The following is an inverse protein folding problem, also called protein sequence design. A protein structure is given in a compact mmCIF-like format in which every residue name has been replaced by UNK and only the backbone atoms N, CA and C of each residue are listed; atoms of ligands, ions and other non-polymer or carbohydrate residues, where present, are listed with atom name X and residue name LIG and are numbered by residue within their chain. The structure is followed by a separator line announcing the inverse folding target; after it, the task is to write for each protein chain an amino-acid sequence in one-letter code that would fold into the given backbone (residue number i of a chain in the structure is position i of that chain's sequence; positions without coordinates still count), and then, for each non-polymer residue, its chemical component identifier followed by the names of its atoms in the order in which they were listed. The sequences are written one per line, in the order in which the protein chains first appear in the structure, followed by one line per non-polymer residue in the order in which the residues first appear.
data_IF_791949637780
#
_entry.id   IF_791949637780
#
_cell.length_a   1.000
_cell.length_b   1.000
_cell.length_c   1.000
_cell.angle_alpha   90.00
_cell.angle_beta   90.00
_cell.angle_gamma   90.00
#
_symmetry.space_group_name_H-M   'P 1'
#
loop_
_entity.id
_entity.type
_entity.pdbx_description
1 polymer ?
#
# COMPACT_ATOMS: atom_id res chain seq x y z
N UNK A 1 12.52 18.87 3.05
CA UNK A 1 11.36 18.62 2.65
C UNK A 1 11.14 17.86 4.32
N UNK A 2 9.35 18.55 4.82
CA UNK A 2 9.44 18.44 5.95
C UNK A 2 8.46 16.89 5.89
N UNK A 3 8.34 15.83 6.26
CA UNK A 3 7.60 14.45 6.68
C UNK A 3 7.10 14.57 7.18
N UNK A 4 5.85 14.74 7.57
CA UNK A 4 4.58 14.44 8.68
C UNK A 4 3.87 12.88 8.50
N UNK A 5 4.59 12.16 9.35
CA UNK A 5 3.98 10.85 9.32
C UNK A 5 2.71 11.04 9.89
N UNK A 6 1.06 10.63 9.05
CA UNK A 6 -0.19 10.53 9.03
C UNK A 6 -0.94 9.12 10.24
N UNK A 7 -0.68 8.15 8.84
CA UNK A 7 -1.06 7.02 9.25
C UNK A 7 0.06 5.53 9.24
N UNK A 8 -0.22 4.68 9.51
CA UNK A 8 0.80 3.33 9.48
C UNK A 8 -0.12 2.54 9.18
N UNK A 9 -0.53 1.66 8.45
CA UNK A 9 -0.88 0.69 7.45
C UNK A 9 -0.54 -0.98 7.56
N UNK A 10 -0.89 -1.67 7.76
CA UNK A 10 -0.48 -3.27 7.25
C UNK A 10 -1.17 -3.95 6.62
N UNK A 11 -1.00 -4.63 5.16
CA UNK A 11 -2.23 -5.76 4.81
C UNK A 11 -1.75 -6.60 4.09
N UNK A 12 -2.20 -7.96 3.39
CA UNK A 12 -2.49 -8.81 2.77
C UNK A 12 -2.92 -9.20 1.56
N UNK A 13 -2.83 -9.40 0.15
CA UNK A 13 -2.74 -9.56 -0.64
C UNK A 13 -4.26 -10.91 -1.13
N UNK A 14 -4.99 -10.54 -1.06
CA UNK A 14 -5.84 -12.06 -0.95
C UNK A 14 -5.03 -13.42 -1.55
N UNK A 15 -4.78 -12.88 -3.20
CA UNK A 15 -4.41 -14.28 -4.03
C UNK A 15 -3.03 -14.20 -3.68
N UNK A 16 -1.87 -13.04 -2.86
CA UNK A 16 -0.86 -13.31 -2.24
C UNK A 16 -0.29 -13.21 -1.00
N UNK A 17 -0.98 -14.42 -0.23
CA UNK A 17 -1.12 -13.64 1.36
C UNK A 17 0.36 -13.72 2.01
N UNK A 18 1.32 -14.47 1.13
CA UNK A 18 2.60 -14.39 1.14
C UNK A 18 3.02 -12.61 1.28
N UNK A 19 2.63 -12.00 0.45
CA UNK A 19 2.84 -10.50 0.15
C UNK A 19 2.25 -9.52 1.27
N UNK A 20 3.06 -9.62 2.35
CA UNK A 20 2.59 -8.42 3.91
C UNK A 20 3.47 -7.22 3.36
N UNK A 21 2.13 -6.22 3.36
CA UNK A 21 2.83 -4.75 2.51
C UNK A 21 2.57 -4.17 4.01
N UNK A 22 3.36 -3.10 4.07
CA UNK A 22 3.70 -2.28 5.39
C UNK A 22 3.22 -0.66 4.01
N UNK A 23 2.32 0.29 4.64
CA UNK A 23 1.70 1.28 3.97
C UNK A 23 1.65 2.33 4.73
N UNK A 24 2.80 3.38 4.17
CA UNK A 24 3.17 4.36 5.05
C UNK A 24 1.79 6.20 4.21
N UNK A 25 1.49 6.51 4.89
CA UNK A 25 0.44 7.95 5.37
C UNK A 25 1.13 9.40 5.74
N UNK A 26 1.66 10.30 4.33
CA UNK A 26 2.21 11.00 5.22
C UNK A 26 1.81 12.35 4.60
N UNK A 27 1.79 13.37 5.02
CA UNK A 27 1.26 14.92 4.75
C UNK A 27 2.95 15.86 3.90
N UNK A 28 3.14 15.91 2.70
CA UNK A 28 4.26 16.53 2.42
C UNK A 28 3.85 17.88 1.42
N UNK A 29 4.26 19.01 1.80
CA UNK A 29 3.61 20.19 1.00
C UNK A 29 1.92 20.30 0.82
N UNK A 30 1.18 19.89 1.74
CA UNK A 30 -0.10 19.85 2.02
C UNK A 30 -0.62 18.69 1.33
N UNK A 31 0.29 18.08 0.52
CA UNK A 31 -0.47 16.92 -0.05
C UNK A 31 -0.15 15.62 0.83
N UNK A 32 -1.28 14.75 0.44
CA UNK A 32 -1.45 13.53 0.92
C UNK A 32 -0.59 12.31 0.20
N UNK A 33 0.81 11.51 0.68
CA UNK A 33 1.27 10.84 -0.07
C UNK A 33 1.15 9.31 0.98
N UNK A 34 0.56 8.37 -0.26
CA UNK A 34 0.87 6.86 0.37
C UNK A 34 1.42 6.46 -0.55
N UNK A 35 2.63 5.54 0.88
CA UNK A 35 3.53 4.60 -0.04
C UNK A 35 3.60 3.10 0.25
N UNK A 36 3.72 2.50 -0.32
CA UNK A 36 4.06 0.58 -0.07
C UNK A 36 5.78 0.56 -0.14
N UNK A 37 5.89 0.54 1.39
CA UNK A 37 7.42 0.20 1.81
C UNK A 37 8.30 -0.74 0.84
N UNK A 38 7.25 -1.59 1.07
CA UNK A 38 7.69 -3.15 0.63
C UNK A 38 8.05 -3.51 -1.15
N UNK A 39 7.74 -2.31 -1.88
CA UNK A 39 7.97 -2.25 -3.59
C UNK A 39 8.09 -0.73 -3.92
N UNK A 40 8.78 0.22 -2.86
CA UNK A 40 9.27 1.32 -3.56
C UNK A 40 7.85 2.03 -4.10
N UNK A 41 6.65 1.66 -4.19
CA UNK A 41 5.92 2.72 -5.00
C UNK A 41 5.10 3.35 -4.15
N UNK A 42 4.32 4.70 -4.81
CA UNK A 42 3.96 5.68 -4.02
C UNK A 42 2.71 6.56 -5.29
N UNK A 43 2.02 6.62 -4.16
CA UNK A 43 1.27 7.60 -5.04
C UNK A 43 0.79 9.06 -4.01
N UNK A 44 -0.41 9.71 -4.76
CA UNK A 44 -0.75 11.05 -4.15
C UNK A 44 -2.47 11.58 -4.27
N UNK A 45 -2.54 12.28 -2.90
CA UNK A 45 -4.08 12.43 -3.32
C UNK A 45 -4.49 13.63 -2.73
N UNK A 46 -5.78 14.07 -3.20
CA UNK A 46 -6.14 15.34 -2.34
C UNK A 46 -6.27 14.96 -0.88
N UNK A 47 -7.03 13.44 -0.40
CA UNK A 47 -7.15 12.96 1.15
C UNK A 47 -7.09 11.57 0.83
N UNK A 48 -7.04 10.95 2.21
CA UNK A 48 -6.50 9.70 2.48
C UNK A 48 -6.91 8.62 1.63
N UNK A 49 -8.09 8.72 1.05
CA UNK A 49 -9.29 7.70 0.14
C UNK A 49 -8.65 8.21 -1.29
N UNK A 50 -8.42 8.64 -1.62
CA UNK A 50 -7.50 9.33 -2.75
C UNK A 50 -6.40 8.50 -3.16
N UNK A 51 -5.92 8.95 -1.61
CA UNK A 51 -4.17 8.78 -2.09
C UNK A 51 -4.03 7.32 -1.81
N UNK A 52 -5.02 6.64 -1.53
CA UNK A 52 -4.85 5.23 -1.00
C UNK A 52 -5.67 4.49 -2.35
N UNK A 53 -6.28 4.73 -3.04
CA UNK A 53 -7.01 4.37 -3.86
C UNK A 53 -5.99 4.19 -5.43
N UNK A 54 -5.60 5.52 -5.35
CA UNK A 54 -4.17 5.61 -6.36
C UNK A 54 -3.15 4.71 -6.23
N UNK A 55 -2.59 4.48 -4.54
CA UNK A 55 -1.89 3.74 -4.27
C UNK A 55 -1.92 2.34 -4.68
N UNK A 56 -3.55 1.53 -4.64
CA UNK A 56 -4.10 0.62 -5.22
C UNK A 56 -3.77 0.24 -6.48
N UNK A 57 -4.14 0.91 -7.30
CA UNK A 57 -3.76 1.10 -8.83
C UNK A 57 -2.70 0.98 -9.29
N UNK A 58 -1.58 1.38 -8.65
CA UNK A 58 -0.01 1.76 -8.85
C UNK A 58 0.30 0.13 -8.44
N UNK A 59 0.06 -0.48 -7.12
CA UNK A 59 0.79 -1.77 -6.71
C UNK A 59 -0.47 -2.76 -7.40
N UNK A 60 -1.34 -2.65 -8.07
CA UNK A 60 -1.95 -3.78 -9.19
C UNK A 60 -1.06 -3.98 -10.37
N UNK A 61 -0.61 -2.74 -11.04
CA UNK A 61 0.33 -2.42 -12.07
C UNK A 61 1.09 -3.34 -11.86
N UNK A 62 1.78 -2.79 -10.68
CA UNK A 62 3.34 -3.50 -10.52
C UNK A 62 3.78 -4.71 -10.25
N UNK A 63 2.45 -5.24 -9.29
CA UNK A 63 2.23 -6.68 -9.89
C UNK A 63 2.23 -7.54 -11.01
N UNK A 64 0.88 -6.88 -11.85
CA UNK A 64 0.91 -7.11 -13.12
C UNK A 64 2.40 -7.59 -14.11
N UNK A 65 2.81 -6.37 -13.98
CA UNK A 65 4.41 -6.06 -15.17
C UNK A 65 4.86 -7.57 -14.33
N UNK A 66 5.37 -7.87 -12.97
CA UNK A 66 6.67 -8.88 -12.71
C UNK A 66 5.94 -9.97 -12.77
N UNK A 67 4.68 -10.27 -12.99
CA UNK A 67 3.53 -11.59 -13.29
C UNK A 67 4.02 -11.79 -14.80
N UNK A 68 4.00 -10.99 -15.65
CA UNK A 68 3.82 -10.64 -16.81
C UNK A 68 5.29 -10.82 -17.56
N UNK A 69 6.39 -10.67 -16.94
CA UNK A 69 7.83 -10.53 -16.84
C UNK A 69 8.17 -12.17 -16.36
N UNK A 70 7.75 -12.70 -15.63
CA UNK A 70 7.60 -14.25 -14.93
C UNK A 70 8.84 -13.23 -13.94
N UNK A 71 9.09 -12.99 -13.24
CA UNK A 71 9.62 -12.16 -12.31
C UNK A 71 8.86 -11.99 -10.55
N UNK A 72 8.08 -12.47 -10.17
CA UNK A 72 7.46 -12.37 -9.07
C UNK A 72 8.01 -12.81 -8.15
N UNK A 73 9.21 -13.68 -7.94
CA UNK A 73 9.93 -13.91 -6.81
C UNK A 73 10.85 -13.04 -6.69
N UNK A 74 10.98 -12.02 -7.77
CA UNK A 74 11.79 -10.95 -7.08
C UNK A 74 11.14 -9.28 -7.35
N UNK A 75 10.17 -9.51 -7.00
CA UNK A 75 8.91 -8.22 -6.72
C UNK A 75 9.03 -7.80 -5.24
N UNK A 76 10.22 -7.53 -4.42
CA UNK A 76 10.22 -7.19 -3.50
C UNK A 76 11.16 -6.03 -3.23
N UNK A 77 10.60 -4.77 -3.40
CA UNK A 77 11.73 -3.85 -3.51
C UNK A 77 11.72 -2.76 -2.36
N UNK A 78 12.56 -2.78 -1.37
CA UNK A 78 12.12 -2.24 -0.09
C UNK A 78 12.47 -0.51 0.17
N UNK A 79 11.61 -0.01 0.48
CA UNK A 79 11.58 1.94 -0.01
C UNK A 79 13.08 2.03 0.90
N UNK A 80 13.57 3.15 0.68
CA UNK A 80 14.52 4.03 1.91
C UNK A 80 14.58 3.59 3.67
N UNK A 81 15.27 3.50 3.90
CA UNK A 81 15.36 2.98 5.43
C UNK A 81 15.14 4.60 6.15
N UNK A 82 15.11 6.02 5.50
CA UNK A 82 14.72 6.49 6.58
C UNK A 82 12.97 6.68 6.32
N UNK A 83 12.09 6.03 5.57
CA UNK A 83 10.96 5.73 5.36
C UNK A 83 10.07 4.89 6.20
N UNK A 84 11.26 3.79 6.57
CA UNK A 84 10.96 2.86 7.07
C UNK A 84 11.30 3.48 8.60
N UNK A 85 11.94 3.87 8.59
CA UNK A 85 12.15 4.14 10.23
C UNK A 85 11.14 5.67 10.79
N UNK A 86 10.64 6.09 9.67
CA UNK A 86 8.97 7.06 10.16
C UNK A 86 8.11 5.84 10.32
N UNK A 87 8.04 5.08 9.52
CA UNK A 87 6.67 4.00 9.93
C UNK A 87 6.90 3.49 11.06
N UNK A 88 8.06 2.61 11.82
CA UNK A 88 7.88 2.15 12.83
C UNK A 88 7.96 3.16 13.96
N UNK A 89 8.62 4.30 13.62
CA UNK A 89 8.09 5.22 14.78
C UNK A 89 6.70 5.50 15.05
N UNK A 90 6.06 5.80 14.09
CA UNK A 90 4.13 5.90 14.06
C UNK A 90 3.89 4.70 14.50
N UNK A 91 4.03 3.86 14.60
CA UNK A 91 3.48 2.66 14.04
C UNK A 91 3.10 2.44 15.71
N UNK A 92 4.78 2.80 16.88
CA UNK A 92 4.69 2.24 18.13
C UNK A 92 4.48 3.73 18.79
N UNK A 93 3.16 4.33 17.88
CA UNK A 93 2.99 5.41 18.52
C UNK A 93 1.32 4.74 18.80
N UNK A 94 1.15 3.71 18.67
CA UNK A 94 -0.54 3.26 18.66
C UNK A 94 -1.48 3.10 17.53
N UNK A 95 -0.48 2.71 16.02
CA UNK A 95 -1.94 2.57 14.62
C UNK A 95 -2.25 1.51 14.86
N UNK A 96 -3.61 1.72 14.69
CA UNK A 96 -4.95 0.41 14.24
C UNK A 96 -4.15 -0.01 13.00
N UNK A 97 -4.24 -1.52 12.91
CA UNK A 97 -4.27 -2.21 11.56
C UNK A 97 -5.68 -2.20 11.21
N UNK A 98 -6.01 -1.85 9.99
CA UNK A 98 -7.28 -1.41 8.99
C UNK A 98 -6.89 -2.25 7.61
N UNK A 99 -7.48 -3.37 7.20
CA UNK A 99 -7.16 -4.07 6.15
C UNK A 99 -8.54 -3.24 5.10
N UNK A 100 -7.42 -2.88 4.66
CA UNK A 100 -7.88 -1.82 3.62
C UNK A 100 -9.22 -2.27 2.25
N UNK A 101 -10.34 -2.09 2.57
CA UNK A 101 -11.88 -1.96 1.78
C UNK A 101 -11.62 -1.49 0.38
N UNK A 102 -11.10 -0.62 0.60
CA UNK A 102 -10.97 0.61 -0.37
C UNK A 102 -9.71 -0.20 -1.63
N UNK A 103 -9.10 -0.41 -1.30
CA UNK A 103 -7.90 -0.85 -2.66
C UNK A 103 -8.46 -1.91 -3.65
N UNK A 104 -9.86 -2.26 -3.23
CA UNK A 104 -10.08 -3.60 -3.87
C UNK A 104 -11.23 -3.59 -5.21
N UNK A 105 -12.11 -2.80 -4.72
CA UNK A 105 -12.62 -2.50 -5.73
C UNK A 105 -12.60 -2.61 -7.36
N UNK A 106 -11.06 -2.22 -7.64
CA UNK A 106 -11.20 -2.28 -9.32
C UNK A 106 -10.10 -3.59 -8.99
N UNK A 107 -9.39 -4.59 -8.49
CA UNK A 107 -8.99 -5.68 -8.60
C UNK A 107 -10.42 -6.88 -8.58
N UNK A 108 -11.04 -6.54 -7.83
CA UNK A 108 -12.07 -7.43 -7.75
C UNK A 108 -13.18 -7.80 -9.16
N UNK A 109 -13.29 -6.97 -10.11
CA UNK A 109 -13.62 -6.39 -11.47
C UNK A 109 -12.55 -6.87 -12.48
N UNK A 110 -11.27 -6.76 -12.29
CA UNK A 110 -10.53 -7.29 -12.88
C UNK A 110 -10.18 -8.67 -13.37
N UNK A 111 -10.81 -9.29 -12.02
CA UNK A 111 -9.79 -10.81 -11.68
C UNK A 111 -10.63 -11.57 -11.16
N UNK A 112 -11.85 -11.20 -11.34
CA UNK A 112 -13.55 -11.77 -11.03
C UNK A 112 -13.07 -12.11 -9.60
N UNK A 113 -12.71 -11.77 -8.18
CA UNK A 113 -12.53 -11.82 -7.13
C UNK A 113 -14.52 -11.66 -6.71
N UNK A 114 -14.22 -12.93 -5.71
CA UNK A 114 -16.00 -12.82 -4.81
C UNK A 114 -15.70 -11.66 -4.35
N UNK A 115 -17.16 -10.78 -4.41
CA UNK A 115 -17.39 -9.70 -3.28
C UNK A 115 -17.01 -9.37 -2.02
N UNK A 116 -17.01 -11.15 -1.35
CA UNK A 116 -16.37 -11.56 -0.11
C UNK A 116 -14.84 -11.82 -0.06
N UNK A 117 -14.12 -10.36 0.36
CA UNK A 117 -12.93 -10.17 0.19
C UNK A 117 -12.78 -9.98 1.91
N UNK A 118 -13.45 -10.19 2.67
CA UNK A 118 -13.31 -9.89 3.94
C UNK A 118 -14.75 -10.51 4.88
N UNK A 119 -14.86 -11.21 6.20
CA UNK A 119 -15.57 -11.89 6.96
C UNK A 119 -14.79 -13.22 6.95
N UNK A 120 -14.18 -13.25 8.45
CA UNK A 120 -14.72 -12.81 9.63
C UNK A 120 -13.24 -12.36 10.66
#
# INVERSE_FOLDING_TARGET
MEIKALKTLTGTIKHFPELYLHILLTEEEGVIVARCLDFSVSSHGENEADALASLSESITDYIDYAVGRGAFDEIIDPDDESLWNVFWKQKSHGSKTMLLPYALKGLIKKFGLPDDIFDR
#
